data_IF_766993545791
#
_entry.id   IF_766993545791
#
_cell.length_a   1.000
_cell.length_b   1.000
_cell.length_c   1.000
_cell.angle_alpha   90.00
_cell.angle_beta   90.00
_cell.angle_gamma   90.00
#
_symmetry.space_group_name_H-M   'P 1'
#
loop_
_entity.id
_entity.type
_entity.pdbx_description
1 polymer ?
#
# COMPACT_ATOMS: atom_id res chain seq x y z
N UNK A 1 -46.87 14.25 -44.41
CA UNK A 1 -46.56 15.64 -44.12
C UNK A 1 -46.57 15.40 -42.61
N UNK A 2 -45.68 15.29 -41.51
CA UNK A 2 -45.41 15.83 -40.64
C UNK A 2 -43.97 15.41 -39.90
N UNK A 3 -42.90 16.89 -40.11
CA UNK A 3 -41.95 16.70 -39.21
C UNK A 3 -41.68 16.58 -37.78
N UNK A 4 -41.11 15.53 -37.30
CA UNK A 4 -40.96 15.35 -36.04
C UNK A 4 -39.74 16.37 -35.69
N UNK A 5 -39.99 17.07 -35.08
CA UNK A 5 -38.62 17.96 -34.30
C UNK A 5 -38.10 17.00 -33.10
N UNK A 6 -36.98 16.19 -33.09
CA UNK A 6 -36.03 15.57 -31.69
C UNK A 6 -36.09 16.63 -30.89
N UNK A 7 -36.53 16.82 -29.20
CA UNK A 7 -36.50 17.29 -28.31
C UNK A 7 -35.70 16.71 -27.57
N UNK A 8 -34.15 16.41 -27.67
CA UNK A 8 -33.31 15.80 -26.59
C UNK A 8 -32.47 17.42 -26.59
N UNK A 9 -32.06 18.24 -25.63
CA UNK A 9 -31.09 19.12 -25.40
C UNK A 9 -30.14 18.72 -25.18
N UNK A 10 -28.99 18.20 -26.11
CA UNK A 10 -27.46 18.04 -25.67
C UNK A 10 -26.75 19.24 -24.43
N UNK A 11 -27.46 19.06 -23.15
CA UNK A 11 -26.68 19.77 -22.37
C UNK A 11 -25.56 19.02 -22.08
N UNK A 12 -24.40 19.12 -22.45
CA UNK A 12 -23.02 19.03 -22.51
C UNK A 12 -22.59 19.86 -21.16
N UNK A 13 -23.63 19.70 -19.77
CA UNK A 13 -22.31 20.10 -18.71
C UNK A 13 -21.60 19.37 -18.69
N UNK A 14 -20.16 19.37 -18.65
CA UNK A 14 -19.21 19.18 -17.82
C UNK A 14 -19.09 18.76 -16.17
N UNK A 15 -19.95 17.69 -16.23
CA UNK A 15 -19.82 16.38 -14.96
C UNK A 15 -18.55 16.80 -14.58
N UNK A 16 -17.79 17.42 -13.92
CA UNK A 16 -16.32 16.85 -13.30
C UNK A 16 -16.93 16.15 -12.05
N UNK A 17 -16.09 14.97 -12.74
CA UNK A 17 -16.10 13.37 -12.04
C UNK A 17 -15.14 13.64 -11.33
N UNK A 18 -15.26 13.75 -9.65
CA UNK A 18 -14.65 13.94 -9.10
C UNK A 18 -13.76 12.43 -8.49
N UNK A 19 -12.81 12.25 -9.62
CA UNK A 19 -12.09 10.87 -8.98
C UNK A 19 -11.61 10.83 -7.79
N UNK A 20 -12.29 10.26 -6.63
CA UNK A 20 -12.18 9.98 -5.48
C UNK A 20 -11.14 8.70 -5.94
N UNK A 21 -9.69 9.47 -5.34
CA UNK A 21 -8.60 8.32 -5.34
C UNK A 21 -7.80 7.92 -4.20
N UNK A 22 -7.85 7.34 -3.91
CA UNK A 22 -6.80 6.14 -2.49
C UNK A 22 -5.63 5.97 -2.84
N UNK A 23 -4.61 6.00 -2.49
CA UNK A 23 -3.63 5.89 -2.55
C UNK A 23 -3.25 4.85 -1.02
N UNK A 24 -3.35 3.74 -1.43
CA UNK A 24 -2.95 2.67 -0.72
C UNK A 24 -1.54 2.61 0.42
N UNK A 25 -0.66 2.92 -0.11
CA UNK A 25 0.81 3.09 0.13
C UNK A 25 1.80 4.03 -0.44
N UNK A 26 2.29 4.81 0.75
CA UNK A 26 2.86 5.97 -0.03
C UNK A 26 3.85 6.39 1.58
N UNK A 27 4.90 6.61 0.88
CA UNK A 27 6.47 7.16 2.45
C UNK A 27 6.74 8.55 2.21
N UNK A 28 6.00 9.19 2.24
CA UNK A 28 5.79 11.16 2.33
C UNK A 28 6.94 11.40 3.73
N UNK A 29 6.65 10.59 4.16
CA UNK A 29 7.68 10.70 5.65
C UNK A 29 9.03 10.57 4.98
N UNK A 30 9.60 10.11 3.63
CA UNK A 30 11.06 10.05 2.96
C UNK A 30 11.36 11.00 2.58
N UNK A 31 12.66 11.15 3.00
CA UNK A 31 13.47 12.19 2.81
C UNK A 31 13.52 13.11 1.47
N UNK A 32 13.35 12.37 0.46
CA UNK A 32 13.08 12.80 -0.86
C UNK A 32 11.99 13.69 -0.73
N UNK A 33 11.27 14.12 -0.06
CA UNK A 33 10.08 14.95 0.16
C UNK A 33 10.54 16.20 1.21
N UNK A 34 11.59 16.05 1.93
CA UNK A 34 11.89 17.12 3.10
C UNK A 34 11.86 18.57 2.47
N UNK A 35 12.27 18.93 1.03
CA UNK A 35 11.95 20.02 0.35
C UNK A 35 10.43 20.70 0.33
N UNK A 36 10.10 19.97 -0.04
CA UNK A 36 8.43 20.27 -0.45
C UNK A 36 7.59 19.52 -0.09
N UNK A 37 7.36 18.82 0.93
CA UNK A 37 6.33 17.62 0.95
C UNK A 37 4.88 18.37 1.69
N UNK A 38 4.97 19.43 2.28
CA UNK A 38 3.30 20.45 2.13
C UNK A 38 2.96 20.91 1.40
N UNK A 39 4.05 21.33 0.17
CA UNK A 39 3.16 21.75 -1.27
C UNK A 39 2.78 20.52 -2.22
N UNK A 40 3.76 19.38 -1.90
CA UNK A 40 3.50 18.31 -2.60
C UNK A 40 1.97 17.41 -2.15
N UNK A 41 1.93 17.90 -0.96
CA UNK A 41 0.33 16.99 -0.19
C UNK A 41 -0.63 17.90 -0.49
N UNK A 42 -0.53 19.30 -0.66
CA UNK A 42 -1.64 20.42 -0.62
C UNK A 42 -2.15 19.77 -2.15
N UNK A 43 -1.49 19.70 -3.13
CA UNK A 43 -1.48 19.77 -4.74
C UNK A 43 -1.81 18.37 -4.93
N UNK A 44 -2.02 17.84 -4.02
CA UNK A 44 -2.94 16.25 -4.41
C UNK A 44 -4.44 16.29 -4.24
N UNK A 45 -4.83 17.18 -3.67
CA UNK A 45 -6.31 17.26 -3.84
C UNK A 45 -6.65 18.24 -5.85
N UNK A 46 -5.91 18.62 -6.08
CA UNK A 46 -6.02 19.38 -7.47
C UNK A 46 -6.00 17.89 -8.31
N UNK A 47 -5.11 16.95 -8.00
CA UNK A 47 -4.78 15.34 -8.70
C UNK A 47 -6.13 14.34 -8.65
N UNK A 48 -7.11 15.17 -7.72
CA UNK A 48 -7.95 14.20 -7.31
C UNK A 48 -7.93 12.93 -5.87
N UNK A 49 -6.92 13.13 -5.50
CA UNK A 49 -6.31 12.18 -4.31
C UNK A 49 -7.14 12.45 -2.92
N UNK A 50 -8.19 11.69 -2.51
CA UNK A 50 -9.16 11.98 -1.33
C UNK A 50 -8.01 11.44 -0.20
N UNK A 51 -7.76 10.32 -0.28
CA UNK A 51 -7.00 9.64 1.28
C UNK A 51 -5.56 8.98 0.79
N UNK A 52 -4.37 8.42 1.42
CA UNK A 52 -3.41 8.43 0.99
C UNK A 52 -2.98 7.84 2.67
N UNK A 53 -2.61 6.31 2.38
CA UNK A 53 -1.43 5.56 3.70
C UNK A 53 -0.58 5.73 3.41
N UNK A 54 0.17 7.04 4.88
CA UNK A 54 1.80 6.84 4.73
C UNK A 54 2.04 5.57 5.54
N UNK A 55 2.90 4.49 4.99
CA UNK A 55 3.49 3.26 5.37
C UNK A 55 4.67 3.74 6.26
N UNK A 56 4.80 3.01 7.68
CA UNK A 56 6.66 3.07 8.26
C UNK A 56 7.01 1.76 7.89
N UNK A 57 8.03 2.02 7.69
CA UNK A 57 9.13 1.02 7.39
C UNK A 57 10.62 0.57 8.10
N UNK A 58 10.70 1.41 9.09
CA UNK A 58 11.55 1.56 10.82
C UNK A 58 11.08 2.33 11.63
N UNK A 59 11.79 2.34 12.68
CA UNK A 59 11.10 3.06 13.83
C UNK A 59 10.94 4.12 13.75
N UNK A 60 12.11 4.84 13.10
CA UNK A 60 12.52 6.11 12.88
C UNK A 60 10.42 6.92 11.82
N UNK A 61 10.70 6.00 10.65
CA UNK A 61 9.31 6.17 9.76
C UNK A 61 8.33 5.65 10.76
N UNK A 62 8.01 5.53 11.47
CA UNK A 62 6.48 4.97 12.40
C UNK A 62 6.50 6.12 13.14
N UNK A 63 7.76 6.67 13.74
CA UNK A 63 7.46 8.29 14.37
C UNK A 63 6.82 9.39 13.65
N UNK A 64 7.96 9.65 12.45
CA UNK A 64 7.40 10.45 11.49
C UNK A 64 6.20 10.41 10.69
N UNK A 65 5.40 8.86 10.71
CA UNK A 65 4.16 8.56 9.90
C UNK A 65 3.46 9.35 11.28
N UNK A 66 3.43 8.71 12.42
CA UNK A 66 2.57 9.47 13.62
C UNK A 66 2.42 11.04 13.19
N UNK A 67 3.87 11.77 12.91
CA UNK A 67 3.77 13.05 13.08
C UNK A 67 2.76 13.27 11.62
N UNK A 68 3.20 12.96 10.76
CA UNK A 68 2.41 13.55 9.59
C UNK A 68 1.19 13.15 9.45
N UNK A 69 0.48 11.97 9.98
CA UNK A 69 -1.03 11.69 10.26
C UNK A 69 -1.74 12.82 11.02
N UNK A 70 -1.05 13.26 12.02
CA UNK A 70 -1.63 13.79 13.23
C UNK A 70 -1.95 15.83 12.55
N UNK A 71 -1.03 15.68 11.02
CA UNK A 71 -1.15 17.35 10.54
C UNK A 71 -2.16 17.42 9.74
N UNK A 72 -1.93 15.90 8.74
CA UNK A 72 -2.57 16.22 7.45
C UNK A 72 -4.00 15.21 7.29
N UNK A 73 -5.28 16.12 6.98
CA UNK A 73 -6.38 15.08 7.22
C UNK A 73 -6.62 14.30 6.60
N UNK A 74 -6.24 14.31 5.86
CA UNK A 74 -6.46 13.14 4.54
C UNK A 74 -5.99 12.11 4.51
N UNK A 75 -4.69 12.28 5.34
CA UNK A 75 -3.67 11.28 5.45
C UNK A 75 -3.82 9.51 6.71
N UNK A 76 -3.77 8.88 6.34
CA UNK A 76 -3.81 7.73 7.61
C UNK A 76 -2.74 6.89 7.51
N UNK A 77 -2.51 6.19 8.56
CA UNK A 77 -1.01 5.39 8.80
C UNK A 77 -1.20 3.74 8.82
N UNK A 78 0.09 3.36 8.84
CA UNK A 78 -0.02 1.74 8.70
C UNK A 78 1.61 1.93 9.58
N UNK A 79 1.16 0.86 10.90
CA UNK A 79 1.93 0.77 11.91
C UNK A 79 3.14 -0.47 11.98
N UNK A 80 4.18 -0.56 11.21
CA UNK A 80 4.77 -1.84 11.31
C UNK A 80 6.23 -1.60 11.08
N UNK A 81 7.13 -2.79 11.33
CA UNK A 81 8.34 -2.47 10.97
C UNK A 81 9.03 -3.65 9.47
N UNK A 82 9.52 -3.13 8.89
CA UNK A 82 10.12 -3.63 7.58
C UNK A 82 10.90 -5.04 7.58
N UNK A 83 11.46 -5.83 7.00
CA UNK A 83 11.77 -6.83 7.25
C UNK A 83 13.54 -6.38 7.27
N UNK A 84 13.77 -5.64 6.74
CA UNK A 84 15.43 -4.70 6.51
C UNK A 84 15.48 -3.98 7.51
N UNK A 85 14.30 -3.83 8.48
CA UNK A 85 14.53 -3.65 10.21
C UNK A 85 14.47 -3.66 10.85
N UNK A 86 13.75 -5.13 11.36
CA UNK A 86 13.50 -6.24 12.17
C UNK A 86 14.30 -6.24 13.31
N UNK A 87 15.63 -6.20 12.74
CA UNK A 87 16.52 -6.05 13.86
C UNK A 87 16.21 -5.12 15.18
N UNK A 88 15.74 -3.78 14.88
CA UNK A 88 15.17 -2.71 15.54
C UNK A 88 14.14 -3.80 16.51
N UNK A 89 13.58 -4.36 16.43
CA UNK A 89 12.69 -5.03 17.45
C UNK A 89 13.08 -5.72 18.49
N UNK A 90 12.49 -5.78 19.56
CA UNK A 90 12.43 -6.30 20.98
C UNK A 90 10.78 -6.53 21.48
N UNK A 91 11.13 -6.82 22.67
CA UNK A 91 9.22 -6.97 23.87
C UNK A 91 8.87 -5.50 23.86
N UNK A 92 9.70 -4.68 23.87
CA UNK A 92 9.31 -3.67 24.78
C UNK A 92 8.90 -2.83 23.65
N UNK A 93 9.68 -2.72 22.26
CA UNK A 93 8.99 -1.93 20.74
C UNK A 93 7.98 -3.05 20.14
N UNK A 94 8.20 -3.80 21.04
CA UNK A 94 6.41 -4.28 20.23
C UNK A 94 5.38 -4.42 20.81
N UNK A 95 5.33 -3.85 22.45
CA UNK A 95 4.45 -3.64 22.91
C UNK A 95 4.36 -1.85 22.92
N UNK A 96 5.03 -1.10 22.50
CA UNK A 96 5.04 0.15 22.00
C UNK A 96 4.31 -0.01 20.50
N UNK A 97 4.80 -0.27 19.83
CA UNK A 97 4.10 -0.86 18.44
C UNK A 97 2.29 -1.09 18.61
N UNK A 98 1.71 -2.36 19.74
CA UNK A 98 1.16 -2.13 19.87
C UNK A 98 -0.06 -0.81 20.49
N UNK A 99 0.79 -0.31 21.45
CA UNK A 99 0.28 0.96 21.88
C UNK A 99 -0.29 1.74 20.52
N UNK A 100 0.66 1.40 19.72
CA UNK A 100 0.46 3.15 18.41
C UNK A 100 -0.62 2.37 17.15
N UNK A 101 -0.59 1.08 17.40
CA UNK A 101 -2.36 0.67 16.48
C UNK A 101 -3.08 1.20 17.46
N UNK A 102 -3.41 1.74 18.35
CA UNK A 102 -4.62 2.56 18.95
C UNK A 102 -4.93 3.61 18.55
N UNK A 103 -3.38 4.12 18.10
CA UNK A 103 -3.94 5.92 17.42
C UNK A 103 -4.76 6.11 16.27
N UNK A 104 -5.52 7.14 16.56
CA UNK A 104 -6.22 7.53 15.68
C UNK A 104 -5.21 8.22 14.36
N UNK A 105 -6.23 7.35 13.20
CA UNK A 105 -6.00 7.91 11.55
C UNK A 105 -4.70 6.33 11.98
N UNK A 106 -4.22 5.40 12.76
CA UNK A 106 -3.78 4.34 12.10
C UNK A 106 -4.80 3.11 11.77
N UNK A 107 -4.64 2.87 10.52
CA UNK A 107 -5.37 2.08 9.76
C UNK A 107 -4.99 0.29 9.48
N UNK A 108 -3.76 0.09 9.78
CA UNK A 108 -3.19 -1.24 9.42
C UNK A 108 -2.11 -1.66 10.26
N UNK A 109 -1.70 -2.96 10.33
CA UNK A 109 -0.12 -3.11 11.07
C UNK A 109 0.40 -3.60 9.54
N UNK A 110 1.69 -2.80 8.95
CA UNK A 110 2.25 -2.49 7.74
C UNK A 110 3.49 -1.33 7.75
N UNK A 111 4.63 -1.41 7.15
CA UNK A 111 5.21 -2.32 6.11
C UNK A 111 5.55 -3.80 7.14
N UNK A 112 5.02 -5.12 6.69
CA UNK A 112 6.00 -6.26 7.39
C UNK A 112 5.52 -7.30 6.46
N UNK A 113 6.68 -8.17 6.37
CA UNK A 113 6.84 -9.11 5.33
C UNK A 113 7.93 -9.98 5.19
N UNK A 114 8.52 -10.02 4.45
CA UNK A 114 9.90 -10.50 3.91
C UNK A 114 10.47 -9.91 2.71
N UNK A 115 11.66 -9.70 2.72
CA UNK A 115 13.30 -9.21 2.19
C UNK A 115 13.98 -10.16 1.64
N UNK A 116 14.05 -10.94 0.80
CA UNK A 116 15.45 -11.45 0.78
C UNK A 116 16.49 -11.11 -0.63
N UNK A 117 15.96 -9.95 -1.25
CA UNK A 117 16.48 -9.79 -1.93
C UNK A 117 17.98 -8.83 -1.81
N UNK A 118 17.38 -7.76 -0.62
CA UNK A 118 19.09 -7.01 0.15
C UNK A 118 19.36 -7.76 1.39
N UNK A 119 18.58 -9.10 1.72
CA UNK A 119 19.46 -9.55 2.89
C UNK A 119 19.82 -9.02 4.16
N UNK A 120 19.52 -7.76 4.63
CA UNK A 120 19.92 -6.90 5.18
C UNK A 120 19.86 -7.87 7.10
N UNK A 121 18.71 -8.68 7.03
CA UNK A 121 18.57 -9.61 8.12
C UNK A 121 18.67 -10.71 7.74
N UNK A 122 18.97 -11.62 8.74
CA UNK A 122 18.67 -13.10 8.41
C UNK A 122 17.32 -13.57 8.12
N UNK A 123 17.15 -14.31 7.29
CA UNK A 123 15.50 -14.87 6.90
C UNK A 123 15.04 -15.35 7.97
N UNK A 124 15.48 -15.93 8.95
CA UNK A 124 14.97 -16.74 10.33
C UNK A 124 14.45 -15.57 11.16
N UNK A 125 15.39 -13.91 11.04
CA UNK A 125 14.90 -13.06 12.07
C UNK A 125 13.63 -12.92 11.12
N UNK A 126 13.96 -12.33 9.78
CA UNK A 126 12.64 -11.89 8.94
C UNK A 126 11.43 -12.64 9.74
N UNK A 127 11.72 -14.01 9.59
CA UNK A 127 10.30 -14.58 9.16
C UNK A 127 9.69 -14.60 11.02
N UNK A 128 10.66 -14.85 12.07
CA UNK A 128 9.94 -14.44 13.16
C UNK A 128 9.29 -13.52 13.93
N UNK A 129 9.77 -12.03 13.42
CA UNK A 129 9.39 -10.43 13.39
C UNK A 129 8.37 -10.34 12.55
N UNK A 130 8.07 -11.42 11.42
CA UNK A 130 6.97 -11.67 10.64
C UNK A 130 5.46 -11.67 10.97
N UNK A 131 6.01 -12.76 12.08
CA UNK A 131 4.73 -13.98 12.46
C UNK A 131 4.72 -13.17 13.44
N UNK A 132 5.14 -12.55 14.08
CA UNK A 132 4.90 -11.99 15.51
C UNK A 132 3.96 -10.52 15.09
N UNK A 133 4.72 -9.73 14.12
CA UNK A 133 3.40 -8.68 13.43
C UNK A 133 2.64 -9.14 13.46
N UNK A 134 2.16 -10.26 11.77
CA UNK A 134 0.74 -10.78 11.87
C UNK A 134 0.00 -11.33 13.20
N UNK A 135 0.62 -11.72 14.11
CA UNK A 135 -0.44 -11.87 15.49
C UNK A 135 -0.55 -10.48 16.31
N UNK A 136 0.16 -9.71 16.10
CA UNK A 136 -0.36 -8.26 16.53
C UNK A 136 -1.25 -7.43 15.90
N UNK A 137 -1.20 -7.63 14.57
CA UNK A 137 -2.47 -7.49 13.55
C UNK A 137 -3.79 -8.07 13.67
N UNK A 138 -3.42 -9.53 14.02
CA UNK A 138 -4.90 -10.02 14.31
C UNK A 138 -5.51 -10.00 15.45
N UNK A 139 -4.69 -9.57 16.95
CA UNK A 139 -5.30 -9.33 18.19
C UNK A 139 -5.92 -7.94 18.56
N UNK A 140 -4.49 -6.84 17.33
CA UNK A 140 -5.41 -5.42 17.31
C UNK A 140 -6.64 -5.45 15.92
N UNK A 141 -7.48 -6.33 15.52
CA UNK A 141 -8.06 -6.28 14.81
C UNK A 141 -7.65 -5.61 13.16
N UNK A 142 -6.55 -4.90 13.44
CA UNK A 142 -6.44 -4.25 11.91
C UNK A 142 -6.07 -5.37 10.70
N UNK A 143 -6.09 -4.80 9.82
CA UNK A 143 -5.81 -5.77 8.27
C UNK A 143 -4.21 -5.12 8.25
N UNK A 144 -3.57 -5.89 7.19
CA UNK A 144 -1.81 -5.68 6.72
C UNK A 144 -1.67 -5.40 5.94
N UNK A 145 -0.74 -4.53 5.77
CA UNK A 145 0.17 -4.37 4.22
C UNK A 145 1.48 -5.01 4.24
N UNK A 146 1.11 -5.92 3.56
CA UNK A 146 2.67 -7.07 2.99
C UNK A 146 3.26 -6.68 2.16
N UNK A 147 4.63 -7.11 2.65
CA UNK A 147 5.80 -6.49 1.76
C UNK A 147 6.61 -7.95 1.08
N UNK A 148 6.67 -8.30 0.08
CA UNK A 148 7.37 -9.38 -0.44
C UNK A 148 8.52 -9.51 -1.26
N UNK A 149 9.57 -9.63 -1.41
CA UNK A 149 10.70 -9.59 -2.50
C UNK A 149 11.29 -10.26 -2.24
N UNK A 150 11.29 -11.61 -3.56
CA UNK A 150 12.48 -12.70 -3.45
C UNK A 150 11.98 -13.63 -2.50
N UNK A 151 10.79 -13.83 -1.77
CA UNK A 151 10.18 -13.99 -0.46
C UNK A 151 8.87 -15.21 -0.84
N UNK A 152 8.48 -14.97 -2.37
CA UNK A 152 6.90 -15.17 -2.24
C UNK A 152 6.31 -16.65 -1.78
N UNK A 153 6.94 -17.90 -2.06
CA UNK A 153 6.58 -18.67 -1.40
C UNK A 153 6.59 -19.14 0.27
N UNK A 154 8.09 -18.30 0.47
CA UNK A 154 7.70 -18.30 2.69
C UNK A 154 6.71 -17.35 2.93
N UNK A 155 6.41 -16.52 1.94
CA UNK A 155 5.79 -15.50 2.80
C UNK A 155 4.02 -15.76 2.96
N UNK A 156 3.69 -16.68 1.52
CA UNK A 156 2.45 -17.38 1.17
C UNK A 156 2.27 -18.11 2.18
N UNK A 157 3.26 -19.29 2.75
CA UNK A 157 3.62 -20.31 3.62
C UNK A 157 3.10 -19.98 5.15
N UNK A 158 3.73 -18.98 5.71
CA UNK A 158 3.68 -18.27 6.20
C UNK A 158 2.18 -17.47 6.96
N UNK A 159 1.46 -16.52 5.85
CA UNK A 159 0.25 -16.14 6.05
C UNK A 159 -0.81 -17.01 5.92
N UNK A 160 -0.53 -18.29 5.23
CA UNK A 160 -1.58 -19.33 5.46
C UNK A 160 -1.38 -20.26 6.65
N UNK A 161 -0.05 -20.67 7.05
CA UNK A 161 0.01 -21.06 8.26
C UNK A 161 -0.47 -20.46 9.73
N UNK A 162 -0.33 -18.98 9.60
CA UNK A 162 -0.54 -18.17 10.81
C UNK A 162 -2.33 -17.73 10.65
N UNK A 163 -2.97 -18.08 9.85
CA UNK A 163 -4.12 -17.76 9.62
C UNK A 163 -4.35 -15.95 9.48
N UNK A 164 -3.60 -15.36 8.73
CA UNK A 164 -3.54 -14.20 8.74
C UNK A 164 -4.58 -13.38 7.86
N UNK A 165 -5.39 -14.45 6.95
CA UNK A 165 -6.58 -13.76 6.01
C UNK A 165 -7.68 -13.30 7.19
N UNK A 166 -7.71 -13.36 8.47
CA UNK A 166 -8.77 -13.22 9.15
C UNK A 166 -9.23 -11.91 9.49
N UNK A 167 -7.81 -10.95 9.68
CA UNK A 167 -8.34 -9.24 9.24
C UNK A 167 -8.23 -8.79 8.26
N UNK A 168 -7.88 -9.68 6.60
CA UNK A 168 -7.62 -9.32 5.81
C UNK A 168 -5.99 -8.13 5.47
N UNK A 169 -6.41 -7.41 4.22
CA UNK A 169 -5.23 -6.53 4.16
C UNK A 169 -4.42 -6.41 3.04
N UNK A 170 -3.41 -6.25 2.11
CA UNK A 170 -3.23 -5.82 0.80
C UNK A 170 -1.48 -6.50 0.82
N UNK A 171 -1.33 -7.35 -0.18
CA UNK A 171 -0.45 -7.16 -1.04
C UNK A 171 0.77 -6.44 -1.07
N UNK A 172 0.89 -5.53 -1.33
CA UNK A 172 1.79 -4.69 -1.32
C UNK A 172 3.14 -4.61 -2.78
N UNK A 173 2.70 -4.05 -3.63
CA UNK A 173 3.76 -4.63 -4.83
C UNK A 173 3.95 -5.68 -5.51
N UNK A 174 2.58 -6.15 -5.87
CA UNK A 174 2.76 -7.67 -6.25
C UNK A 174 3.50 -7.74 -6.94
N UNK A 175 3.95 -8.67 -6.94
CA UNK A 175 5.07 -9.02 -7.99
C UNK A 175 5.07 -10.77 -8.42
N UNK A 176 4.46 -11.62 -7.81
CA UNK A 176 4.23 -12.93 -7.80
C UNK A 176 3.02 -13.25 -9.03
N UNK A 177 2.88 -14.30 -9.34
CA UNK A 177 2.09 -15.40 -10.38
C UNK A 177 0.52 -15.21 -10.45
N UNK A 178 -0.02 -14.97 -11.07
CA UNK A 178 -1.40 -14.59 -11.39
C UNK A 178 -2.31 -16.34 -10.71
N UNK A 179 -1.49 -17.20 -10.45
CA UNK A 179 -2.26 -18.34 -9.54
C UNK A 179 -2.25 -17.79 -8.08
N UNK A 180 -0.83 -17.37 -7.49
CA UNK A 180 -0.56 -16.97 -6.33
C UNK A 180 -1.39 -15.58 -5.66
N UNK A 181 -1.72 -14.65 -6.96
CA UNK A 181 -2.69 -13.69 -6.56
C UNK A 181 -4.38 -14.00 -6.19
N UNK A 182 -4.56 -15.16 -6.92
CA UNK A 182 -5.91 -15.70 -6.93
C UNK A 182 -6.44 -16.55 -5.34
N UNK A 183 -5.06 -16.90 -4.91
CA UNK A 183 -5.05 -17.74 -3.76
C UNK A 183 -5.03 -16.56 -2.69
N UNK A 184 -4.41 -16.00 -2.53
CA UNK A 184 -4.18 -14.27 -1.97
C UNK A 184 -6.02 -13.69 -1.86
N UNK A 185 -6.51 -13.60 -2.94
CA UNK A 185 -7.68 -13.12 -3.20
C UNK A 185 -8.79 -14.12 -2.45
N UNK A 186 -8.50 -15.37 -2.60
CA UNK A 186 -9.61 -16.46 -1.63
C UNK A 186 -9.16 -16.44 -0.10
N UNK A 187 -8.11 -15.74 0.38
CA UNK A 187 -7.78 -16.11 1.69
C UNK A 187 -7.99 -14.09 2.11
N UNK A 188 -8.84 -13.40 1.48
CA UNK A 188 -9.66 -12.44 1.08
C UNK A 188 -8.39 -11.22 1.55
N UNK A 189 -7.25 -10.79 0.66
CA UNK A 189 -6.36 -10.23 0.50
C UNK A 189 -6.50 -9.43 -0.79
N UNK A 190 -6.72 -8.23 -0.97
CA UNK A 190 -6.12 -6.94 -2.19
C UNK A 190 -4.90 -7.37 -2.59
N UNK A 191 -5.19 -7.29 -3.76
CA UNK A 191 -3.87 -6.74 -4.52
C UNK A 191 -3.10 -5.48 -4.67
N UNK A 192 -2.31 -5.24 -4.38
CA UNK A 192 -1.77 -3.65 -4.43
C UNK A 192 -0.74 -3.55 -5.86
N UNK A 193 -1.50 -2.66 -6.78
CA UNK A 193 -0.89 -2.38 -8.39
C UNK A 193 -0.35 -0.99 -8.24
N UNK A 194 0.69 -1.15 -8.44
CA UNK A 194 1.39 0.55 -8.32
C UNK A 194 2.19 0.88 -9.55
N UNK A 195 2.36 1.95 -10.14
CA UNK A 195 3.32 2.23 -11.41
C UNK A 195 3.80 1.27 -11.98
N UNK A 196 4.66 0.51 -11.46
CA UNK A 196 5.32 -0.82 -12.64
C UNK A 196 4.34 -1.64 -13.27
N UNK A 197 3.17 -1.71 -13.12
CA UNK A 197 1.63 -2.30 -14.43
C UNK A 197 2.18 -1.33 -15.73
N UNK A 198 2.87 0.09 -15.91
CA UNK A 198 3.02 0.46 -16.94
C UNK A 198 4.31 0.22 -17.53
N UNK A 199 5.10 -0.72 -17.18
CA UNK A 199 6.36 -0.80 -17.52
C UNK A 199 6.59 -1.58 -18.49
N UNK A 200 7.11 -1.52 -19.97
CA UNK A 200 7.28 -2.57 -20.83
C UNK A 200 7.82 -3.82 -20.17
N UNK A 201 8.35 -3.99 -19.35
CA UNK A 201 8.63 -5.50 -19.08
C UNK A 201 7.60 -5.84 -17.95
N UNK A 202 6.15 -5.52 -17.35
CA UNK A 202 5.46 -5.59 -16.76
C UNK A 202 4.59 -6.89 -17.28
N UNK A 203 4.86 -7.68 -18.01
CA UNK A 203 4.10 -8.46 -18.59
C UNK A 203 3.13 -9.55 -16.95
N UNK A 204 3.64 -9.89 -16.27
CA UNK A 204 3.31 -11.25 -15.06
C UNK A 204 2.28 -9.99 -14.27
N UNK A 205 2.74 -9.14 -13.94
CA UNK A 205 1.60 -8.25 -13.42
C UNK A 205 0.55 -7.71 -14.01
N UNK A 206 0.67 -7.36 -15.97
CA UNK A 206 -0.56 -7.19 -16.60
C UNK A 206 -1.20 -8.56 -16.52
N UNK A 207 -0.75 -9.84 -16.61
CA UNK A 207 -1.62 -11.09 -16.54
C UNK A 207 -2.15 -11.35 -15.23
N UNK A 208 -1.85 -10.72 -13.75
CA UNK A 208 -2.30 -11.03 -12.65
C UNK A 208 -3.44 -10.11 -12.50
N UNK A 209 -3.67 -8.73 -13.30
CA UNK A 209 -4.82 -7.70 -12.94
C UNK A 209 -6.12 -8.20 -14.11
N UNK A 210 -5.80 -8.80 -15.16
CA UNK A 210 -6.69 -9.85 -15.64
C UNK A 210 -7.35 -11.11 -15.10
N UNK A 211 -6.17 -11.68 -14.23
CA UNK A 211 -6.94 -13.09 -13.58
C UNK A 211 -7.59 -13.08 -12.64
N UNK A 212 -7.97 -11.53 -11.83
CA UNK A 212 -8.83 -11.20 -10.55
C UNK A 212 -9.83 -10.55 -10.88
N UNK A 213 -10.40 -10.59 -9.95
CA UNK A 213 -11.69 -9.68 -9.49
C UNK A 213 -11.27 -7.86 -9.76
N UNK A 214 -12.03 -6.97 -10.21
CA UNK A 214 -11.53 -5.72 -10.10
C UNK A 214 -11.59 -5.22 -8.91
N UNK A 215 -12.54 -5.76 -8.04
CA UNK A 215 -12.70 -5.05 -6.48
C UNK A 215 -11.59 -5.80 -5.90
N UNK A 216 -11.04 -6.68 -6.54
CA UNK A 216 -9.53 -7.11 -5.34
C UNK A 216 -8.62 -6.35 -5.73
N UNK A 217 -8.15 -5.36 -6.63
CA UNK A 217 -7.48 -4.95 -7.05
C UNK A 217 -7.73 -3.65 -6.23
N UNK A 218 -6.32 -3.23 -5.64
CA UNK A 218 -6.00 -1.52 -5.10
C UNK A 218 -4.80 -1.19 -5.69
N UNK A 219 -4.67 0.50 -5.60
CA UNK A 219 -3.71 0.79 -6.68
C UNK A 219 -3.11 2.17 -5.54
N UNK A 220 -1.84 1.99 -5.79
CA UNK A 220 -0.62 2.43 -4.37
C UNK A 220 0.18 3.02 -5.86
N UNK A 221 0.74 3.91 -5.27
CA UNK A 221 2.44 4.31 -5.38
C UNK A 221 3.34 3.92 -5.32
N UNK A 222 3.28 4.08 -3.86
CA UNK A 222 4.98 3.40 -3.50
C UNK A 222 5.69 4.42 -3.65
N UNK A 223 5.12 5.73 -3.37
CA UNK A 223 6.25 7.31 -3.46
C UNK A 223 7.11 7.30 -2.41
N UNK A 224 8.49 7.60 -2.92
CA UNK A 224 8.67 8.65 -3.76
C UNK A 224 9.13 7.56 -4.77
N UNK A 225 9.15 6.09 -4.61
CA UNK A 225 9.51 5.24 -5.58
C UNK A 225 8.21 4.83 -6.87
N UNK A 226 9.49 4.11 -7.70
CA UNK A 226 8.68 3.04 -8.50
C UNK A 226 7.40 4.24 -10.00
N UNK A 227 7.89 5.26 -10.12
CA UNK A 227 6.59 6.18 -10.69
C UNK A 227 6.43 5.50 -12.00
N UNK A 228 5.31 5.41 -12.07
CA UNK A 228 4.43 5.09 -13.27
C UNK A 228 5.38 5.94 -14.79
N UNK A 229 5.55 4.66 -16.09
CA UNK A 229 5.59 5.68 -17.28
C UNK A 229 5.06 7.52 -17.91
N UNK A 230 4.77 8.00 -18.17
CA UNK A 230 6.31 8.44 -18.80
C UNK A 230 6.93 8.73 -17.36
N UNK A 231 6.64 8.77 -16.25
CA UNK A 231 7.27 9.17 -15.55
C UNK A 231 8.72 8.75 -14.81
N UNK A 232 8.96 7.39 -15.13
CA UNK A 232 10.00 6.54 -14.81
C UNK A 232 11.19 7.23 -14.31
N UNK A 233 11.72 7.14 -13.09
CA UNK A 233 12.99 7.33 -13.11
C UNK A 233 13.04 8.66 -12.36
N UNK A 234 12.05 9.98 -12.01
CA UNK A 234 11.54 10.87 -11.61
C UNK A 234 10.79 10.22 -9.94
N UNK A 235 10.71 11.26 -9.15
CA UNK A 235 10.14 10.95 -7.93
C UNK A 235 8.75 10.63 -8.64
N UNK A 236 7.79 10.08 -8.04
CA UNK A 236 7.20 9.32 -7.52
C UNK A 236 6.19 10.38 -6.85
N UNK A 237 4.50 9.89 -7.07
CA UNK A 237 3.88 10.84 -5.96
C UNK A 237 2.10 10.40 -6.49
N UNK A 238 1.35 10.03 -5.46
CA UNK A 238 0.10 10.41 -5.52
C UNK A 238 -0.93 10.75 -6.64
N UNK A 239 -0.43 11.77 -6.91
CA UNK A 239 -0.77 12.04 -8.41
C UNK A 239 -0.45 12.09 -9.66
N UNK A 240 0.22 10.71 -9.71
CA UNK A 240 0.61 9.61 -10.81
C UNK A 240 -0.52 8.82 -10.69
N UNK A 241 -1.34 8.11 -9.73
CA UNK A 241 -2.70 7.25 -10.00
C UNK A 241 -3.50 7.61 -10.83
#
# INVERSE_FOLDING_TARGET
>A
LSSGASIFPVANQGLKRYTMIFDTHSHYNDKQFDADRAVVLESLKDAGVTQVVNVSASWKDLMDTLELISKVPFMYGAAGIHPDHVGELNEERMEQLREYCHRDKIVAVGEIGLDYHWNVEPKEVQQEWFIRQLHLATEEKLPVIIHSRDASQDTFDIMKKEHAGTTGGVIHCFSGSAEMAKEYVKMGYYIGVGGVVTFKNSRVLKEVVKAIPLECIVVETDCPYLAPAPHRGKRNSSAYL
#
